data_IF_786413177213
#
_entry.id   IF_786413177213
#
_cell.length_a   1.000
_cell.length_b   1.000
_cell.length_c   1.000
_cell.angle_alpha   90.00
_cell.angle_beta   90.00
_cell.angle_gamma   90.00
#
_symmetry.space_group_name_H-M   'P 1'
#
loop_
_entity.id
_entity.type
_entity.pdbx_description
1 polymer ?
#
# COMPACT_ATOMS: atom_id res chain seq x y z
N UNK A 1 3.42 -2.66 -38.48
CA UNK A 1 4.49 -3.98 -38.15
C UNK A 1 5.45 -3.31 -37.15
N UNK A 2 6.12 -2.65 -37.54
CA UNK A 2 7.08 -1.61 -36.41
C UNK A 2 6.69 -0.67 -35.08
N UNK A 3 5.08 -0.38 -35.28
CA UNK A 3 5.08 0.74 -34.50
C UNK A 3 4.36 -0.15 -33.47
N UNK A 4 3.71 -1.84 -33.57
CA UNK A 4 3.58 -2.30 -32.79
C UNK A 4 4.36 -3.04 -31.52
N UNK A 5 5.19 -3.29 -31.76
CA UNK A 5 6.34 -3.82 -31.81
C UNK A 5 7.32 -2.80 -30.27
N UNK A 6 6.98 -1.80 -31.00
CA UNK A 6 7.84 -0.36 -30.04
C UNK A 6 7.01 0.35 -28.74
N UNK A 7 5.56 -0.16 -28.63
CA UNK A 7 4.80 0.52 -28.10
C UNK A 7 4.75 -0.84 -26.99
N UNK A 8 5.13 -2.53 -27.45
CA UNK A 8 5.37 -3.38 -26.41
C UNK A 8 5.92 -3.54 -25.47
N UNK A 9 7.73 -2.71 -26.38
CA UNK A 9 8.56 -2.49 -25.28
C UNK A 9 8.30 -1.29 -24.67
N UNK A 10 8.02 -0.49 -24.90
CA UNK A 10 7.68 1.02 -24.05
C UNK A 10 6.95 0.41 -22.94
N UNK A 11 5.80 -0.55 -22.81
CA UNK A 11 5.08 -0.71 -22.11
C UNK A 11 5.67 -2.07 -21.12
N UNK A 12 6.39 -2.61 -21.73
CA UNK A 12 7.55 -3.64 -20.77
C UNK A 12 8.26 -3.03 -19.73
N UNK A 13 9.44 -2.13 -20.42
CA UNK A 13 10.35 -1.27 -19.84
C UNK A 13 9.40 -0.37 -18.35
N UNK A 14 8.55 0.50 -19.02
CA UNK A 14 7.09 0.58 -17.94
C UNK A 14 7.10 -0.02 -16.80
N UNK A 15 6.88 -1.49 -16.68
CA UNK A 15 6.25 -2.32 -16.11
C UNK A 15 7.65 -2.58 -15.04
N UNK A 16 8.76 -2.45 -15.83
CA UNK A 16 10.36 -2.81 -14.77
C UNK A 16 10.75 -1.61 -14.12
N UNK A 17 10.00 -0.38 -14.35
CA UNK A 17 10.36 0.45 -13.43
C UNK A 17 9.53 0.65 -12.19
N UNK A 18 8.64 0.02 -11.99
CA UNK A 18 7.11 -0.06 -11.17
C UNK A 18 7.67 -0.39 -9.37
N UNK A 19 8.41 -1.65 -9.95
CA UNK A 19 9.19 -2.30 -8.52
C UNK A 19 10.16 -0.66 -8.17
N UNK A 20 10.89 -0.35 -8.16
CA UNK A 20 11.67 0.57 -7.96
C UNK A 20 11.29 2.08 -8.09
N UNK A 21 9.98 2.44 -8.74
CA UNK A 21 9.28 3.52 -7.99
C UNK A 21 8.48 3.62 -7.19
N UNK A 22 8.30 2.37 -6.90
CA UNK A 22 7.69 1.96 -4.97
C UNK A 22 8.52 2.31 -4.23
N UNK A 23 9.49 1.72 -4.52
CA UNK A 23 10.89 1.55 -3.09
C UNK A 23 11.23 3.00 -3.39
N UNK A 24 11.22 3.87 -4.18
CA UNK A 24 11.74 4.85 -4.27
C UNK A 24 10.41 6.25 -3.11
N UNK A 25 9.61 6.02 -3.87
CA UNK A 25 8.12 6.28 -2.94
C UNK A 25 8.44 6.33 -1.76
N UNK A 26 8.83 4.92 -0.98
CA UNK A 26 8.49 4.44 0.13
C UNK A 26 10.02 5.60 1.26
N UNK A 27 11.10 5.86 0.66
CA UNK A 27 11.90 5.98 1.06
C UNK A 27 12.01 7.47 1.17
N UNK A 28 11.55 8.46 0.55
CA UNK A 28 11.71 9.53 -0.17
C UNK A 28 10.15 10.14 0.08
N UNK A 29 9.20 9.55 0.22
CA UNK A 29 8.01 10.13 0.71
C UNK A 29 7.34 9.61 1.59
N UNK A 30 7.67 8.69 2.64
CA UNK A 30 6.95 7.77 3.91
C UNK A 30 8.04 8.24 4.86
N UNK A 31 7.40 8.37 6.05
CA UNK A 31 8.19 8.40 7.45
C UNK A 31 8.76 6.89 7.66
N UNK A 32 10.03 6.98 8.26
CA UNK A 32 10.53 5.59 8.76
C UNK A 32 9.41 5.61 10.07
N UNK A 33 9.45 3.45 10.47
CA UNK A 33 8.87 3.38 11.75
C UNK A 33 9.78 4.00 12.97
N UNK A 34 9.47 3.97 13.88
CA UNK A 34 10.40 4.27 15.08
C UNK A 34 11.72 3.53 15.07
N UNK A 35 12.79 3.60 14.90
CA UNK A 35 13.95 3.01 15.40
C UNK A 35 14.28 3.44 16.86
N UNK A 36 14.32 2.22 18.10
CA UNK A 36 14.72 2.46 19.38
C UNK A 36 16.18 2.73 19.07
N UNK A 37 16.77 4.18 19.43
CA UNK A 37 17.61 4.56 19.73
C UNK A 37 18.67 5.64 18.68
N UNK A 38 18.29 5.68 17.23
CA UNK A 38 18.36 6.61 16.71
C UNK A 38 17.44 8.04 16.44
N UNK A 39 18.11 9.41 16.59
CA UNK A 39 17.22 10.20 16.64
C UNK A 39 16.34 10.18 15.27
N UNK A 40 15.20 11.02 16.02
CA UNK A 40 14.26 11.54 15.14
C UNK A 40 13.98 11.89 13.97
N UNK A 41 14.09 11.18 13.01
CA UNK A 41 13.58 11.71 11.02
C UNK A 41 12.39 12.87 11.25
N UNK A 42 12.31 13.64 10.67
CA UNK A 42 11.51 14.81 10.66
C UNK A 42 10.29 14.23 10.09
N UNK A 43 8.71 14.83 10.04
CA UNK A 43 7.46 14.01 10.18
C UNK A 43 8.21 14.95 8.37
N UNK A 44 7.33 13.33 7.26
CA UNK A 44 7.34 14.52 6.00
C UNK A 44 6.01 15.12 5.75
N UNK A 45 6.45 16.31 4.80
CA UNK A 45 5.54 17.28 4.22
C UNK A 45 4.08 16.54 3.77
N UNK A 46 3.01 16.91 4.17
CA UNK A 46 2.02 16.64 3.45
C UNK A 46 1.93 16.55 2.09
N UNK A 47 2.43 17.58 1.32
CA UNK A 47 2.69 17.22 -0.22
C UNK A 47 3.16 15.90 -0.91
N UNK A 48 4.54 16.00 -0.08
CA UNK A 48 5.24 14.30 -0.16
C UNK A 48 4.24 12.88 -0.30
N UNK A 49 3.45 13.26 0.97
CA UNK A 49 2.32 11.81 0.79
C UNK A 49 1.38 12.06 -0.35
N UNK A 50 0.97 12.74 -0.42
CA UNK A 50 -0.24 13.19 -1.78
C UNK A 50 0.37 12.60 -2.66
N UNK A 51 1.38 13.14 -3.71
CA UNK A 51 2.24 12.76 -4.12
C UNK A 51 2.58 11.05 -4.55
N UNK A 52 3.08 10.74 -3.20
CA UNK A 52 2.98 9.35 -3.28
C UNK A 52 2.10 8.56 -3.38
N UNK A 53 0.68 8.92 -2.90
CA UNK A 53 -0.66 8.33 -3.25
C UNK A 53 -1.23 8.60 -4.58
N UNK A 54 -0.75 9.68 -5.22
CA UNK A 54 -1.21 9.63 -6.59
C UNK A 54 -0.63 9.25 -7.47
N UNK A 55 1.29 8.85 -7.43
CA UNK A 55 1.50 7.85 -8.08
C UNK A 55 1.70 6.61 -7.86
N UNK A 56 1.12 5.68 -6.78
CA UNK A 56 0.75 4.58 -6.65
C UNK A 56 -0.82 4.32 -7.04
N UNK A 57 -1.32 5.17 -7.20
CA UNK A 57 -2.67 4.97 -8.53
C UNK A 57 -2.32 4.91 -10.07
N UNK A 58 -2.01 6.08 -10.34
CA UNK A 58 -1.57 6.65 -11.46
C UNK A 58 -0.71 5.89 -11.93
N UNK A 59 0.16 4.59 -11.52
CA UNK A 59 0.98 3.73 -12.17
C UNK A 59 0.37 2.58 -11.78
N UNK A 60 -0.32 2.24 -11.30
CA UNK A 60 -1.00 0.79 -10.55
C UNK A 60 0.69 -0.15 -9.36
N UNK A 61 1.05 0.93 -9.12
CA UNK A 61 2.11 0.11 -8.19
C UNK A 61 2.38 -0.75 -7.28
N UNK A 62 0.76 -1.22 -6.79
CA UNK A 62 0.36 -2.65 -6.27
C UNK A 62 -0.42 -3.40 -6.72
N UNK A 63 -0.05 -3.55 -8.29
CA UNK A 63 -1.11 -4.30 -8.94
C UNK A 63 -0.56 -5.60 -9.59
N UNK A 64 0.37 -6.63 -8.21
CA UNK A 64 1.39 -7.12 -9.79
C UNK A 64 1.31 -8.02 -10.23
N UNK A 65 0.24 -8.38 -10.68
CA UNK A 65 -0.58 -9.54 -11.74
C UNK A 65 -0.14 -8.80 -13.09
N UNK A 66 0.09 -7.49 -13.47
CA UNK A 66 0.80 -7.10 -14.24
C UNK A 66 2.06 -7.55 -15.31
N UNK A 67 2.80 -7.86 -14.10
CA UNK A 67 4.38 -8.51 -14.71
C UNK A 67 3.87 -10.02 -15.14
N UNK A 68 4.39 -9.92 -16.63
CA UNK A 68 4.31 -11.07 -17.54
C UNK A 68 5.87 -11.75 -17.50
N UNK A 69 6.72 -11.09 -16.38
CA UNK A 69 7.79 -12.43 -16.25
C UNK A 69 8.17 -12.68 -15.05
N UNK A 70 8.09 -13.69 -14.50
CA UNK A 70 8.44 -14.59 -13.41
C UNK A 70 9.45 -13.89 -12.16
N UNK A 71 10.80 -13.11 -12.78
CA UNK A 71 11.18 -12.43 -12.04
C UNK A 71 11.03 -11.49 -12.24
N UNK A 72 10.66 -10.49 -12.79
CA UNK A 72 10.28 -9.32 -12.54
C UNK A 72 8.68 -9.56 -11.33
N UNK A 73 7.90 -10.17 -11.66
CA UNK A 73 6.92 -10.08 -10.58
C UNK A 73 7.56 -10.39 -9.12
N UNK A 74 8.12 -11.87 -9.35
CA UNK A 74 9.04 -11.49 -7.65
C UNK A 74 9.81 -10.50 -7.17
N UNK A 75 10.81 -9.88 -7.62
CA UNK A 75 10.91 -8.16 -7.67
C UNK A 75 9.93 -7.14 -7.31
N UNK A 76 8.75 -7.16 -8.14
CA UNK A 76 7.32 -6.63 -7.68
C UNK A 76 6.70 -6.70 -6.52
N UNK A 77 6.40 -8.15 -6.52
CA UNK A 77 6.03 -8.96 -5.04
C UNK A 77 6.99 -8.12 -3.83
N UNK A 78 8.36 -8.47 -3.87
CA UNK A 78 9.47 -7.65 -2.77
C UNK A 78 8.93 -5.97 -2.33
N UNK A 79 8.76 -5.56 -3.46
CA UNK A 79 8.91 -4.17 -3.74
C UNK A 79 7.66 -3.81 -3.05
N UNK A 80 6.39 -4.54 -2.92
CA UNK A 80 5.10 -4.44 -2.04
C UNK A 80 5.24 -5.20 -0.98
N UNK A 81 5.63 -5.92 -0.38
CA UNK A 81 5.81 -6.29 0.62
C UNK A 81 7.21 -5.39 1.31
N UNK A 82 7.64 -5.46 0.83
CA UNK A 82 8.85 -3.71 1.56
C UNK A 82 7.76 -2.70 1.96
N UNK A 83 6.92 -2.72 0.96
CA UNK A 83 5.80 -1.13 1.07
C UNK A 83 5.16 -1.46 2.50
N UNK A 84 4.14 -2.68 2.19
CA UNK A 84 3.40 -2.78 3.31
C UNK A 84 4.08 -3.19 4.89
N UNK A 85 5.13 -3.37 4.67
CA UNK A 85 6.12 -3.87 5.72
C UNK A 85 6.23 -2.58 6.91
N UNK A 86 6.47 -2.07 6.01
CA UNK A 86 6.96 -0.49 6.28
C UNK A 86 5.58 0.48 7.08
N UNK A 87 4.32 0.09 6.24
CA UNK A 87 3.10 0.62 6.39
C UNK A 87 2.81 0.16 7.94
N UNK A 88 3.13 -1.14 8.30
CA UNK A 88 2.71 -2.19 9.58
C UNK A 88 3.80 -1.53 10.66
N UNK A 89 4.74 -1.16 10.27
CA UNK A 89 5.62 -0.93 11.32
C UNK A 89 5.31 0.95 11.73
N UNK A 90 4.70 1.56 10.71
CA UNK A 90 4.43 3.07 10.77
C UNK A 90 3.13 3.09 11.87
N UNK A 91 2.16 1.90 11.88
CA UNK A 91 0.74 1.78 12.73
C UNK A 91 1.36 0.99 13.83
N UNK A 92 2.11 0.42 14.20
CA UNK A 92 3.37 -0.01 15.65
C UNK A 92 3.49 0.96 16.26
N UNK A 93 3.97 2.37 15.84
CA UNK A 93 4.25 3.87 16.01
C UNK A 93 3.69 3.74 17.24
N UNK A 94 3.79 4.54 18.46
CA UNK A 94 3.15 5.27 19.78
C UNK A 94 3.38 6.38 18.84
N UNK A 95 3.48 7.07 17.93
CA UNK A 95 3.45 8.29 17.15
C UNK A 95 1.93 8.33 16.66
N UNK A 96 1.14 9.22 17.09
CA UNK A 96 -0.44 9.63 16.37
C UNK A 96 0.00 9.69 14.68
N UNK A 97 0.96 10.67 14.37
CA UNK A 97 1.12 11.07 12.94
C UNK A 97 1.50 9.33 11.98
N UNK A 98 2.28 8.53 12.58
CA UNK A 98 3.20 8.03 11.68
C UNK A 98 1.96 6.65 11.99
N UNK A 99 1.10 6.35 12.92
CA UNK A 99 0.03 5.71 12.91
C UNK A 99 -0.98 5.72 12.03
N UNK A 100 -1.44 7.13 11.93
CA UNK A 100 -2.39 7.87 10.71
C UNK A 100 -1.80 7.69 9.34
N UNK A 101 -0.23 8.08 8.96
CA UNK A 101 0.13 7.63 7.80
C UNK A 101 -0.17 5.66 7.42
N UNK A 102 0.59 5.05 8.70
CA UNK A 102 -0.25 3.69 8.05
C UNK A 102 -1.00 3.35 7.70
N UNK A 103 -2.25 3.83 8.47
CA UNK A 103 -3.34 3.91 8.31
C UNK A 103 -4.11 3.76 6.51
N UNK A 104 -3.52 5.32 6.67
CA UNK A 104 -4.46 5.84 5.33
C UNK A 104 -3.82 4.87 4.10
N UNK A 105 -2.61 4.93 4.39
CA UNK A 105 -1.56 4.02 2.65
C UNK A 105 -2.05 2.41 3.05
N UNK A 106 -2.33 2.08 4.41
CA UNK A 106 -3.03 0.71 3.94
C UNK A 106 -4.09 0.22 3.48
N UNK A 107 -4.99 1.29 3.88
CA UNK A 107 -6.56 2.14 2.92
C UNK A 107 -5.75 1.76 1.45
N UNK A 108 -5.40 3.17 1.16
CA UNK A 108 -4.79 2.92 -0.32
C UNK A 108 -3.97 1.59 -1.29
N UNK A 109 -3.61 0.99 -0.08
CA UNK A 109 -2.94 -0.66 -0.67
C UNK A 109 -4.03 -1.54 -0.92
N UNK A 110 -5.65 -1.23 -0.36
CA UNK A 110 -6.14 -2.26 -0.24
C UNK A 110 -6.94 -2.30 -1.46
N UNK A 111 -7.21 -0.70 -1.97
CA UNK A 111 -7.61 -0.32 -3.18
C UNK A 111 -6.94 -0.65 -4.50
N UNK A 112 -5.40 -0.73 -4.39
CA UNK A 112 -4.57 -0.88 -5.66
C UNK A 112 -3.80 -1.94 -5.78
N UNK A 113 -3.60 -2.91 -4.73
CA UNK A 113 -3.27 -4.73 -4.65
C UNK A 113 -4.31 -5.45 -5.42
N UNK A 114 -3.85 -6.09 -6.25
CA UNK A 114 -4.42 -7.28 -6.54
C UNK A 114 -5.03 -7.94 -5.79
N UNK A 115 -6.10 -8.66 -6.74
CA UNK A 115 -7.03 -9.37 -5.55
C UNK A 115 -6.83 -10.55 -4.90
N UNK A 116 -5.39 -11.47 -5.69
CA UNK A 116 -4.69 -12.72 -5.12
C UNK A 116 -4.01 -12.20 -3.92
N UNK A 117 -3.28 -10.87 -3.82
CA UNK A 117 -2.37 -9.94 -2.50
C UNK A 117 -3.88 -9.72 -1.77
N UNK A 118 -4.82 -8.98 -2.39
CA UNK A 118 -5.54 -8.81 -1.38
C UNK A 118 -6.21 -9.81 -0.21
N UNK A 119 -6.66 -10.94 -0.66
CA UNK A 119 -7.14 -12.20 0.00
C UNK A 119 -5.85 -13.10 0.99
N UNK A 120 -4.91 -13.03 0.21
CA UNK A 120 -3.88 -13.73 1.22
C UNK A 120 -3.29 -12.75 1.93
N UNK A 121 -3.60 -11.49 2.16
CA UNK A 121 -3.09 -10.88 3.35
C UNK A 121 -3.92 -9.63 4.10
N UNK A 122 -4.88 -10.21 3.60
CA UNK A 122 -6.28 -9.19 4.25
C UNK A 122 -6.41 -8.90 5.56
N UNK A 123 -6.65 -10.65 6.24
CA UNK A 123 -6.80 -11.12 7.12
C UNK A 123 -5.46 -10.49 8.22
N UNK A 124 -4.53 -10.54 8.22
CA UNK A 124 -3.19 -10.43 9.15
C UNK A 124 -3.75 -8.61 8.97
N UNK A 125 -3.44 -7.93 8.08
CA UNK A 125 -3.20 -6.32 8.03
C UNK A 125 -4.27 -5.83 8.72
N UNK A 126 -5.99 -6.60 8.55
CA UNK A 126 -7.29 -6.47 9.44
C UNK A 126 -6.94 -6.34 11.42
N UNK A 127 -6.28 -7.38 11.05
CA UNK A 127 -6.23 -7.32 12.40
C UNK A 127 -5.14 -6.77 13.03
N UNK A 128 -4.16 -6.36 12.51
CA UNK A 128 -3.40 -5.26 13.13
C UNK A 128 -3.51 -4.22 13.15
N UNK A 129 -4.96 -4.06 12.61
CA UNK A 129 -5.27 -2.38 12.06
C UNK A 129 -6.46 -2.24 13.25
N UNK A 130 -6.86 -3.41 13.67
CA UNK A 130 -7.80 -3.25 15.33
C UNK A 130 -7.04 -3.36 16.32
N UNK A 131 -5.66 -4.20 16.37
CA UNK A 131 -4.53 -4.47 17.52
C UNK A 131 -4.22 -2.94 17.65
N UNK A 132 -4.38 -2.22 16.90
CA UNK A 132 -3.14 -0.82 16.59
C UNK A 132 -4.41 0.34 16.78
N UNK A 133 -5.56 -0.18 17.05
CA UNK A 133 -6.67 0.87 17.66
C UNK A 133 -6.34 1.66 19.04
N UNK A 134 -5.68 1.85 19.61
CA UNK A 134 -5.34 3.07 20.55
C UNK A 134 -6.05 4.44 20.47
N UNK A 135 -7.57 4.77 19.60
CA UNK A 135 -7.40 5.58 19.55
C UNK A 135 -8.60 6.49 20.93
N UNK A 136 -7.67 7.54 20.98
CA UNK A 136 -8.32 8.93 21.94
C UNK A 136 -9.90 8.92 20.94
N UNK A 137 -10.97 8.90 22.05
CA UNK A 137 -12.25 8.80 21.62
C UNK A 137 -13.08 9.82 20.75
N UNK A 138 -12.37 10.84 19.71
CA UNK A 138 -13.26 11.72 19.03
C UNK A 138 -12.72 10.47 17.63
N UNK A 139 -11.66 9.73 17.14
CA UNK A 139 -11.43 9.35 16.16
C UNK A 139 -11.75 8.14 16.01
N UNK A 140 -13.08 7.19 16.67
CA UNK A 140 -13.53 6.20 17.01
C UNK A 140 -15.01 5.69 15.49
N UNK A 141 -15.25 7.24 15.88
CA UNK A 141 -16.70 7.71 14.58
C UNK A 141 -16.04 7.67 13.06
N UNK A 142 -15.03 8.06 13.33
CA UNK A 142 -14.37 8.30 11.73
C UNK A 142 -13.51 6.79 11.42
N UNK A 143 -13.10 6.18 12.27
CA UNK A 143 -12.63 5.08 12.02
C UNK A 143 -13.69 4.00 11.77
N UNK A 144 -14.49 3.86 12.27
CA UNK A 144 -16.05 2.76 12.09
C UNK A 144 -16.28 3.30 10.61
N UNK A 145 -16.49 4.38 10.75
CA UNK A 145 -16.79 4.91 8.91
C UNK A 145 -15.91 4.54 7.97
N UNK A 146 -14.58 4.65 8.31
CA UNK A 146 -13.11 4.26 6.99
C UNK A 146 -13.56 2.62 7.14
N UNK A 147 -13.84 1.70 8.29
CA UNK A 147 -13.60 0.54 7.91
C UNK A 147 -15.39 0.09 7.10
N UNK A 148 -16.15 0.60 7.84
CA UNK A 148 -17.78 1.00 7.06
C UNK A 148 -17.43 1.12 5.57
N UNK A 149 -16.45 1.94 5.64
CA UNK A 149 -16.22 2.71 3.97
C UNK A 149 -15.47 1.69 3.34
N UNK A 150 -14.46 1.09 4.02
CA UNK A 150 -13.38 -0.08 3.35
C UNK A 150 -13.97 -1.22 2.91
N UNK A 151 -15.32 -1.74 3.80
CA UNK A 151 -16.19 -2.73 3.90
C UNK A 151 -17.38 -2.55 2.74
N UNK A 152 -17.53 -1.42 2.19
CA UNK A 152 -18.75 -0.89 1.36
C UNK A 152 -17.64 -0.54 -0.10
N UNK A 153 -16.55 -0.21 -0.15
CA UNK A 153 -15.49 0.19 -1.26
C UNK A 153 -15.47 -1.18 -2.08
N UNK A 154 -14.60 -2.10 -1.01
CA UNK A 154 -14.54 -3.49 -1.03
C UNK A 154 -15.14 -4.21 -1.82
N UNK A 155 -16.57 -4.12 -1.95
CA UNK A 155 -17.73 -5.38 -1.86
C UNK A 155 -17.06 -6.47 -2.91
N UNK A 156 -16.64 -5.94 -4.12
CA UNK A 156 -16.03 -7.09 -4.90
C UNK A 156 -15.50 -8.37 -4.45
N UNK A 157 -13.98 -7.48 -3.97
CA UNK A 157 -13.12 -8.79 -3.60
C UNK A 157 -13.54 -9.21 -2.66
N UNK A 158 -13.93 -8.95 -1.16
CA UNK A 158 -15.11 -9.88 -0.12
C UNK A 158 -15.77 -10.72 -0.79
N UNK A 159 -16.88 -9.99 -1.21
CA UNK A 159 -18.35 -10.73 -1.87
C UNK A 159 -17.66 -12.04 -2.66
N UNK A 160 -16.86 -11.63 -4.12
CA UNK A 160 -16.39 -12.59 -4.95
C UNK A 160 -15.53 -14.31 -4.49
N UNK A 161 -15.09 -13.30 -3.26
CA UNK A 161 -14.18 -14.76 -2.39
C UNK A 161 -15.16 -15.33 -1.78
N UNK A 162 -16.01 -14.85 -0.38
CA UNK A 162 -17.03 -15.39 0.05
C UNK A 162 -17.82 -16.20 -0.19
N UNK A 163 -18.73 -15.81 -1.74
CA UNK A 163 -19.81 -16.99 -2.30
C UNK A 163 -18.89 -17.80 -3.23
N UNK A 164 -17.43 -18.37 -2.89
CA UNK A 164 -17.30 -19.26 -3.27
C UNK A 164 -16.18 -20.41 -2.87
N UNK A 165 -16.75 -20.25 -1.69
CA UNK A 165 -16.47 -21.39 -0.39
C UNK A 165 -17.80 -21.57 -0.04
#
# INVERSE_FOLDING_TARGET
>A
MAAASAGALAGRRDLCLRPRLLLALLNDCLPLPDDEGAGLGPPRRPADLAYAADAVRAHGLLAEDNAGDPGLREEWRAAVDAWVDRLLGLMDSDREHSCWVGTSFLGLTFQECSDGRFVKSYSDWFQKVLGNMKWYLPLQEKAADLLGLLMKLFPSSVYRHFNKV
#
